data_IF_745985159027
#
_entry.id   IF_745985159027
#
_cell.length_a   1.000
_cell.length_b   1.000
_cell.length_c   1.000
_cell.angle_alpha   90.00
_cell.angle_beta   90.00
_cell.angle_gamma   90.00
#
_symmetry.space_group_name_H-M   'P 1'
#
loop_
_entity.id
_entity.type
_entity.pdbx_description
1 polymer ?
#
# COMPACT_ATOMS: atom_id res chain seq x y z
N UNK A 1 -10.68 25.73 5.88
CA UNK A 1 -12.29 25.79 4.58
C UNK A 1 -11.74 24.67 4.36
N UNK A 2 -12.65 23.06 4.35
CA UNK A 2 -12.81 22.27 2.82
C UNK A 2 -13.55 23.28 1.38
N UNK A 3 -12.55 22.33 0.56
CA UNK A 3 -13.32 23.54 -0.53
C UNK A 3 -14.74 22.76 -1.08
N UNK A 4 -15.46 22.70 -1.57
CA UNK A 4 -16.95 22.72 -2.22
C UNK A 4 -16.61 21.56 -3.09
N UNK A 5 -16.05 20.99 -3.51
CA UNK A 5 -15.73 19.84 -4.55
C UNK A 5 -15.78 18.45 -3.24
N UNK A 6 -15.09 18.77 -2.34
CA UNK A 6 -14.75 17.77 -1.57
C UNK A 6 -16.13 17.51 -0.45
N UNK A 7 -17.03 18.46 -0.24
CA UNK A 7 -18.18 18.51 0.18
C UNK A 7 -19.19 17.77 -0.69
N UNK A 8 -19.18 17.82 -1.74
CA UNK A 8 -19.78 17.37 -2.66
C UNK A 8 -19.25 15.65 -2.85
N UNK A 9 -18.49 15.46 -3.28
CA UNK A 9 -17.93 14.34 -3.58
C UNK A 9 -18.07 13.38 -2.23
N UNK A 10 -17.89 13.90 -0.46
CA UNK A 10 -18.20 13.19 0.65
C UNK A 10 -19.95 12.47 0.04
N UNK A 11 -21.20 14.06 0.11
CA UNK A 11 -22.49 13.77 -0.12
C UNK A 11 -22.92 12.27 -1.48
N UNK A 12 -22.00 12.79 -2.53
CA UNK A 12 -21.85 11.32 -3.68
C UNK A 12 -21.42 9.95 -2.90
N UNK A 13 -20.15 10.04 -1.72
CA UNK A 13 -20.02 9.17 -1.19
C UNK A 13 -20.76 8.40 -0.94
N UNK A 14 -21.65 9.60 0.70
CA UNK A 14 -22.06 8.69 0.82
C UNK A 14 -23.92 8.52 0.67
N UNK A 15 -24.00 8.60 -0.27
CA UNK A 15 -25.11 8.25 -1.20
C UNK A 15 -25.16 7.04 -1.52
N UNK A 16 -23.79 6.26 -2.31
CA UNK A 16 -23.20 5.32 -2.84
C UNK A 16 -23.21 4.14 -1.92
N UNK A 17 -22.72 4.81 -0.85
CA UNK A 17 -22.34 3.63 0.41
C UNK A 17 -23.66 3.20 0.61
N UNK A 18 -24.42 3.76 1.22
CA UNK A 18 -25.87 3.93 1.56
C UNK A 18 -27.03 3.03 0.81
N UNK A 19 -26.62 2.85 -0.82
CA UNK A 19 -27.49 2.47 -1.45
C UNK A 19 -27.15 1.20 -2.50
N UNK A 20 -25.56 1.14 -2.00
CA UNK A 20 -24.43 0.27 -2.99
C UNK A 20 -24.05 -0.76 -2.05
N UNK A 21 -23.69 -0.23 -1.08
CA UNK A 21 -22.18 -1.23 -0.34
C UNK A 21 -22.51 -1.23 0.64
N UNK A 22 -23.62 -0.69 1.59
CA UNK A 22 -24.24 -0.98 3.32
C UNK A 22 -23.79 -2.27 3.66
N UNK A 23 -24.19 -3.25 3.21
CA UNK A 23 -23.85 -4.76 3.52
C UNK A 23 -22.15 -5.32 3.18
N UNK A 24 -21.19 -4.81 2.58
CA UNK A 24 -19.80 -5.23 1.46
C UNK A 24 -18.93 -4.64 2.98
N UNK A 25 -19.03 -4.04 3.72
CA UNK A 25 -18.01 -3.27 4.53
C UNK A 25 -17.46 -4.07 5.82
N UNK A 26 -16.83 -5.42 5.71
CA UNK A 26 -16.21 -6.45 6.30
C UNK A 26 -15.42 -6.87 5.61
N UNK A 27 -13.91 -6.38 6.62
CA UNK A 27 -12.81 -7.38 6.06
C UNK A 27 -11.84 -5.97 6.29
N UNK A 28 -11.09 -6.36 5.39
CA UNK A 28 -9.42 -5.65 5.76
C UNK A 28 -9.72 -4.40 4.55
N UNK A 29 -9.51 -2.92 5.25
CA UNK A 29 -9.14 -2.34 4.26
C UNK A 29 -7.37 -1.34 4.04
N UNK A 30 -6.79 -1.65 3.11
CA UNK A 30 -5.74 -1.86 3.11
C UNK A 30 -5.44 0.03 2.50
N UNK A 31 -4.25 0.60 3.43
CA UNK A 31 -4.26 2.22 3.11
C UNK A 31 -2.59 2.48 2.62
N UNK A 32 -2.66 3.27 1.13
CA UNK A 32 -1.47 3.03 0.52
C UNK A 32 -0.71 4.68 1.45
N UNK A 33 0.33 4.63 1.50
CA UNK A 33 1.88 5.59 1.87
C UNK A 33 2.96 5.06 1.10
N UNK A 34 3.43 6.39 0.83
CA UNK A 34 4.58 6.34 -0.25
C UNK A 34 5.90 7.05 0.39
N UNK A 35 5.82 8.73 1.13
CA UNK A 35 6.53 9.57 1.10
C UNK A 35 6.27 10.13 2.40
N UNK A 36 7.20 10.78 3.19
CA UNK A 36 6.98 11.30 4.85
C UNK A 36 7.66 12.63 4.30
N UNK A 37 7.51 13.68 3.61
CA UNK A 37 7.88 14.65 3.94
C UNK A 37 9.15 15.17 2.81
N UNK A 38 9.78 14.23 2.11
CA UNK A 38 10.46 14.43 0.99
C UNK A 38 9.69 15.11 -0.16
N UNK A 39 9.99 15.92 -0.72
CA UNK A 39 9.74 16.84 -2.35
C UNK A 39 9.52 16.40 -3.44
N UNK A 40 8.91 15.12 -3.99
CA UNK A 40 8.94 14.64 -5.21
C UNK A 40 8.75 15.31 -6.57
N UNK A 41 9.62 15.36 -7.31
CA UNK A 41 9.53 16.11 -8.76
C UNK A 41 8.00 15.56 -9.39
N UNK A 42 7.83 14.09 -9.40
CA UNK A 42 6.79 13.87 -10.36
C UNK A 42 5.53 13.71 -9.04
N UNK A 43 5.55 14.12 -8.14
CA UNK A 43 4.14 14.19 -7.32
C UNK A 43 3.40 15.50 -8.10
N UNK A 44 2.36 14.84 -8.56
CA UNK A 44 1.51 16.24 -9.05
C UNK A 44 0.02 16.22 -8.26
N UNK A 45 -0.20 15.57 -7.04
CA UNK A 45 -1.57 15.26 -6.26
C UNK A 45 -1.20 15.22 -4.67
N UNK A 46 0.09 15.03 -4.49
CA UNK A 46 0.11 14.96 -2.92
C UNK A 46 0.54 13.65 -2.63
N UNK A 47 1.37 12.49 -3.04
CA UNK A 47 1.99 11.36 -2.52
C UNK A 47 2.70 11.63 -0.94
N UNK A 48 3.42 12.92 -1.08
CA UNK A 48 4.07 13.21 -0.18
C UNK A 48 3.79 13.66 1.15
N UNK A 49 3.49 12.82 2.26
CA UNK A 49 2.47 13.11 3.46
C UNK A 49 3.62 14.06 4.34
N UNK A 50 3.45 14.86 4.96
CA UNK A 50 4.09 15.39 6.68
C UNK A 50 3.99 14.46 7.34
N UNK A 51 4.93 14.19 8.05
CA UNK A 51 5.17 13.23 8.96
C UNK A 51 5.10 13.20 10.56
N UNK A 52 4.27 14.35 10.83
CA UNK A 52 3.80 14.91 12.05
C UNK A 52 2.36 14.05 11.63
N UNK A 53 1.19 14.77 10.27
CA UNK A 53 0.63 14.23 9.86
C UNK A 53 -0.20 12.70 9.70
N UNK A 54 1.20 12.08 9.24
CA UNK A 54 1.21 10.67 9.71
C UNK A 54 1.17 10.23 10.76
N UNK A 55 1.90 10.62 11.76
CA UNK A 55 1.71 10.11 13.06
C UNK A 55 0.17 10.43 13.94
N UNK A 56 -0.42 11.77 13.38
CA UNK A 56 -1.83 11.62 14.25
C UNK A 56 -2.77 10.84 13.37
N UNK A 57 -2.54 10.31 12.11
CA UNK A 57 -3.28 9.46 11.35
C UNK A 57 -2.69 8.24 11.86
N UNK A 58 -2.05 7.64 12.16
CA UNK A 58 -1.79 6.30 13.19
C UNK A 58 -2.03 6.28 14.17
N UNK A 59 -2.21 7.43 15.36
CA UNK A 59 -2.41 7.25 16.46
C UNK A 59 -4.09 7.07 16.42
N UNK A 60 -4.73 7.79 15.59
CA UNK A 60 -6.41 8.17 15.05
C UNK A 60 -6.61 6.17 15.24
N UNK A 61 -5.51 5.71 13.61
CA UNK A 61 -6.18 4.31 13.29
C UNK A 61 -6.12 3.02 14.63
N UNK A 62 -5.34 3.51 15.18
CA UNK A 62 -4.59 2.59 16.48
C UNK A 62 -5.48 2.70 17.39
N UNK A 63 -6.22 3.42 17.49
CA UNK A 63 -6.82 3.79 18.79
C UNK A 63 -8.61 3.64 18.53
N UNK A 64 -8.74 3.71 17.36
CA UNK A 64 -10.65 3.28 17.09
C UNK A 64 -10.28 2.03 16.18
N UNK A 65 -9.63 1.41 15.65
CA UNK A 65 -9.86 0.04 14.63
C UNK A 65 -8.78 -0.99 14.59
N UNK A 66 -9.15 -2.12 14.83
CA UNK A 66 -8.05 -3.34 14.55
C UNK A 66 -6.99 -3.08 13.61
N UNK A 67 -5.53 -3.07 13.90
CA UNK A 67 -4.76 -2.87 12.66
C UNK A 67 -4.03 -4.49 12.88
N UNK A 68 -3.77 -4.58 11.22
CA UNK A 68 -3.58 -6.18 10.67
C UNK A 68 -2.75 -6.20 9.38
N UNK A 69 -2.20 -7.08 8.90
CA UNK A 69 -1.33 -7.43 7.71
C UNK A 69 -2.37 -7.14 6.77
N UNK A 70 -1.92 -6.84 6.21
CA UNK A 70 -2.42 -7.19 4.37
C UNK A 70 -3.19 -8.26 3.86
N UNK A 71 -2.73 -9.22 4.05
CA UNK A 71 -3.31 -10.75 4.03
C UNK A 71 -3.95 -11.21 5.14
N UNK A 72 -4.52 -10.40 5.86
CA UNK A 72 -5.19 -10.99 7.43
C UNK A 72 -6.36 -10.50 7.61
N UNK A 73 -7.64 -11.39 6.91
CA UNK A 73 -8.83 -10.56 6.45
C UNK A 73 -9.44 -11.29 7.67
N UNK A 74 -10.63 -10.48 8.50
CA UNK A 74 -11.06 -10.72 9.24
C UNK A 74 -12.46 -10.65 8.53
N UNK A 75 -13.51 -11.95 9.20
CA UNK A 75 -15.34 -11.83 8.73
C UNK A 75 -16.14 -11.05 9.21
N UNK A 76 -16.07 -10.79 10.90
CA UNK A 76 -16.68 -9.57 11.31
C UNK A 76 -16.67 -8.26 11.85
N UNK A 77 -15.22 -8.25 11.60
CA UNK A 77 -14.82 -6.92 11.45
C UNK A 77 -14.51 -6.11 10.69
N UNK A 78 -14.37 -4.74 10.36
CA UNK A 78 -13.39 -4.24 9.36
C UNK A 78 -11.86 -3.68 10.31
N UNK A 79 -11.05 -4.62 9.45
CA UNK A 79 -9.59 -4.24 9.71
C UNK A 79 -8.45 -3.31 8.96
N UNK A 80 -7.60 -2.79 9.44
CA UNK A 80 -7.18 -1.76 8.91
C UNK A 80 -5.37 -2.32 8.69
N UNK A 81 -4.91 -2.51 7.41
CA UNK A 81 -3.00 -2.48 7.15
C UNK A 81 -2.46 -1.21 6.53
N UNK A 82 -1.57 -1.28 6.68
CA UNK A 82 -1.03 0.09 6.23
C UNK A 82 0.32 -1.04 5.09
N UNK A 83 0.00 -0.03 4.12
CA UNK A 83 1.08 -0.76 3.17
C UNK A 83 2.00 0.89 2.94
N UNK A 84 3.12 0.84 2.58
CA UNK A 84 4.01 1.87 1.63
C UNK A 84 4.66 1.66 0.48
N UNK A 85 4.86 1.97 -0.57
CA UNK A 85 5.57 1.89 -1.98
C UNK A 85 6.64 2.81 -2.03
N UNK A 86 7.30 2.36 -2.93
CA UNK A 86 8.44 2.94 -3.40
C UNK A 86 9.47 2.72 -2.68
N UNK A 87 9.99 2.76 -1.48
CA UNK A 87 11.15 2.31 -0.70
C UNK A 87 11.79 3.89 -0.39
N UNK A 88 10.93 4.96 0.00
CA UNK A 88 11.77 6.36 -0.33
C UNK A 88 12.81 6.42 1.17
N UNK A 89 14.01 7.19 1.23
CA UNK A 89 14.07 7.28 2.68
C UNK A 89 13.93 7.44 3.41
N UNK A 90 12.78 8.83 3.22
CA UNK A 90 11.92 9.17 4.73
C UNK A 90 10.99 8.15 5.34
N UNK A 91 10.62 7.13 4.27
CA UNK A 91 10.45 6.17 5.36
C UNK A 91 10.53 5.06 6.51
N UNK A 92 12.21 5.51 6.59
CA UNK A 92 12.60 4.81 8.11
C UNK A 92 11.81 5.96 9.46
N UNK A 93 11.60 7.19 8.97
CA UNK A 93 10.81 8.05 10.24
C UNK A 93 9.11 7.51 10.25
N UNK A 94 8.71 6.89 9.29
CA UNK A 94 7.40 6.19 9.12
C UNK A 94 7.71 5.22 10.31
N UNK A 95 7.95 4.38 9.63
CA UNK A 95 8.23 3.28 10.17
C UNK A 95 8.84 3.10 11.92
N UNK A 96 9.99 3.97 12.36
CA UNK A 96 9.86 4.37 13.70
C UNK A 96 8.67 4.74 14.25
N UNK A 97 7.48 5.61 13.65
CA UNK A 97 6.33 5.43 14.70
C UNK A 97 5.29 4.73 14.28
N UNK A 98 5.51 3.45 13.44
CA UNK A 98 4.79 2.20 13.44
C UNK A 98 4.81 1.31 14.38
N UNK A 99 6.60 1.23 14.38
CA UNK A 99 6.97 0.34 15.32
C UNK A 99 6.62 0.85 16.99
N UNK A 100 6.77 2.25 17.07
CA UNK A 100 6.20 2.85 18.20
C UNK A 100 4.62 2.62 18.97
N UNK A 101 3.55 2.23 17.63
CA UNK A 101 2.27 1.73 17.95
C UNK A 101 1.70 0.46 17.74
N UNK A 102 3.08 -0.45 17.41
CA UNK A 102 3.04 -1.85 17.22
C UNK A 102 1.91 -1.80 15.68
N UNK A 103 1.91 -1.05 15.09
CA UNK A 103 1.20 -1.32 13.83
C UNK A 103 1.88 -1.97 12.77
N UNK A 104 1.27 -3.26 12.60
CA UNK A 104 2.04 -4.27 11.31
C UNK A 104 2.09 -3.10 9.98
N UNK A 105 2.77 -3.41 8.75
CA UNK A 105 2.91 -2.81 8.00
C UNK A 105 3.27 -3.77 6.90
N UNK A 106 3.20 -3.51 5.81
CA UNK A 106 4.22 -3.81 4.63
C UNK A 106 4.66 -2.96 3.54
N UNK A 107 6.03 -2.85 3.20
CA UNK A 107 6.90 -2.15 2.72
C UNK A 107 6.98 -2.61 1.43
N UNK A 108 6.66 -2.53 0.25
CA UNK A 108 6.63 -2.47 -0.95
C UNK A 108 8.10 -1.84 -1.84
N UNK A 109 9.25 -2.67 -2.24
CA UNK A 109 10.13 -1.47 -2.56
C UNK A 109 10.59 -2.25 -3.81
N UNK A 110 10.79 -0.85 -4.72
CA UNK A 110 11.29 -0.98 -5.99
C UNK A 110 13.02 -1.09 -5.71
N UNK A 111 13.19 -2.11 -6.24
CA UNK A 111 14.36 -2.88 -6.22
C UNK A 111 15.66 -2.34 -7.27
N UNK A 112 15.49 -1.73 -7.68
CA UNK A 112 16.49 -1.27 -8.90
C UNK A 112 16.54 0.44 -8.04
N UNK A 113 15.79 0.90 -7.39
CA UNK A 113 16.35 2.02 -6.72
C UNK A 113 16.80 1.89 -5.20
N UNK A 114 17.15 0.84 -4.84
CA UNK A 114 18.25 0.26 -3.71
C UNK A 114 19.57 1.25 -3.86
N UNK A 115 19.80 1.98 -2.57
CA UNK A 115 21.26 2.32 -2.25
C UNK A 115 20.79 3.81 -3.31
N UNK A 116 20.21 3.95 -4.36
CA UNK A 116 20.36 5.32 -4.69
C UNK A 116 19.59 6.35 -3.82
N UNK A 117 20.60 7.61 -4.14
CA UNK A 117 20.23 9.07 -3.36
C UNK A 117 18.84 9.34 -3.25
N UNK A 118 18.11 9.20 -1.99
CA UNK A 118 17.06 9.48 -2.13
C UNK A 118 16.04 7.89 -1.34
N UNK A 119 16.51 7.01 -1.22
CA UNK A 119 15.92 5.81 -1.41
C UNK A 119 16.84 4.92 -0.44
N UNK A 120 15.68 3.44 0.35
CA UNK A 120 16.03 2.80 0.94
C UNK A 120 17.57 1.88 0.94
N UNK A 121 18.63 2.08 1.59
CA UNK A 121 19.56 1.27 2.00
C UNK A 121 19.82 -0.05 1.96
N UNK A 122 20.45 -1.09 1.29
CA UNK A 122 20.48 -2.53 1.83
C UNK A 122 19.89 -2.27 3.16
N UNK A 123 21.14 -1.95 4.01
CA UNK A 123 21.11 -1.85 5.10
C UNK A 123 19.81 -1.67 6.13
N UNK A 124 19.35 -0.40 5.65
CA UNK A 124 17.71 0.09 5.73
C UNK A 124 16.82 -1.07 5.77
N UNK A 125 16.52 -1.63 4.72
CA UNK A 125 15.86 -2.52 4.10
C UNK A 125 16.08 -3.69 5.20
N UNK A 126 17.09 -4.47 5.38
CA UNK A 126 17.22 -5.47 6.34
C UNK A 126 17.37 -5.32 7.79
N UNK A 127 17.53 -4.16 8.15
CA UNK A 127 17.11 -3.62 9.15
C UNK A 127 15.48 -3.36 9.83
N UNK A 128 14.63 -3.20 8.59
CA UNK A 128 13.26 -2.90 8.48
C UNK A 128 12.44 -4.82 8.78
N UNK A 129 12.83 -5.29 8.10
CA UNK A 129 12.70 -6.89 7.74
C UNK A 129 12.57 -7.09 9.25
N UNK A 130 13.92 -7.02 10.46
CA UNK A 130 13.92 -7.58 11.59
C UNK A 130 13.03 -7.05 12.48
N UNK A 131 11.72 -5.86 12.00
CA UNK A 131 11.00 -5.64 12.81
C UNK A 131 9.76 -6.77 12.77
N UNK A 132 9.37 -7.19 13.83
CA UNK A 132 8.14 -8.57 14.25
C UNK A 132 7.04 -7.88 13.57
N UNK A 133 6.30 -6.77 13.09
CA UNK A 133 5.33 -6.67 12.27
C UNK A 133 5.45 -5.90 11.38
N UNK A 134 6.85 -6.46 10.79
CA UNK A 134 7.03 -6.37 9.34
C UNK A 134 6.68 -7.21 8.13
N UNK A 135 6.71 -6.73 7.06
CA UNK A 135 6.25 -7.73 5.58
C UNK A 135 7.06 -6.57 4.82
N UNK A 136 7.93 -7.55 4.04
CA UNK A 136 8.44 -6.65 2.79
C UNK A 136 8.37 -7.06 1.44
N UNK A 137 7.95 -6.90 0.69
CA UNK A 137 7.35 -6.88 -0.38
C UNK A 137 8.07 -6.23 -1.38
N UNK A 138 8.30 -6.88 -3.13
CA UNK A 138 8.61 -6.09 -4.18
C UNK A 138 7.80 -5.07 -5.05
N UNK A 139 8.25 -4.59 -5.26
CA UNK A 139 7.38 -3.04 -6.24
C UNK A 139 8.44 -3.22 -7.73
N UNK A 140 8.43 -4.15 -8.12
CA UNK A 140 9.54 -4.33 -9.65
C UNK A 140 10.72 -3.71 -9.69
N UNK A 141 11.22 -3.77 -9.97
CA UNK A 141 12.93 -2.97 -10.76
C UNK A 141 12.92 -1.84 -11.28
N UNK A 142 12.25 -1.54 -11.90
CA UNK A 142 12.29 0.01 -13.12
C UNK A 142 10.90 0.81 -12.15
N UNK A 143 10.03 0.59 -11.60
CA UNK A 143 9.13 1.03 -11.68
C UNK A 143 8.13 1.39 -12.36
N UNK A 144 8.04 0.84 -13.59
CA UNK A 144 7.24 0.71 -14.81
C UNK A 144 6.30 0.43 -15.08
N UNK A 145 4.66 0.41 -15.77
CA UNK A 145 3.83 0.04 -15.57
C UNK A 145 4.34 -1.57 -16.64
N UNK A 146 3.40 -2.50 -15.57
CA UNK A 146 3.52 -4.09 -16.25
C UNK A 146 2.67 -4.11 -17.54
N UNK A 147 1.85 -3.56 -17.56
CA UNK A 147 0.63 -3.58 -18.59
C UNK A 147 1.40 -2.92 -20.21
N UNK A 148 2.21 -2.13 -19.58
CA UNK A 148 3.03 -1.90 -21.36
C UNK A 148 4.36 -2.68 -21.60
N UNK A 149 4.51 -3.30 -20.81
CA UNK A 149 5.67 -4.16 -20.90
C UNK A 149 5.44 -5.54 -21.88
N UNK A 150 6.33 -6.42 -22.53
CA UNK A 150 5.93 -7.75 -23.11
C UNK A 150 6.52 -8.75 -22.23
N UNK A 151 5.88 -10.21 -22.17
CA UNK A 151 5.81 -10.86 -21.27
C UNK A 151 7.07 -11.47 -20.76
N UNK A 152 8.44 -10.99 -21.44
CA UNK A 152 9.70 -11.24 -21.21
C UNK A 152 10.43 -9.90 -19.95
N UNK A 153 9.88 -8.89 -20.38
CA UNK A 153 10.04 -7.90 -19.01
C UNK A 153 9.39 -8.11 -18.08
N UNK A 154 7.98 -8.23 -18.01
CA UNK A 154 7.53 -8.15 -16.95
C UNK A 154 8.23 -9.07 -15.94
N UNK A 155 8.67 -10.81 -17.04
CA UNK A 155 8.97 -11.70 -16.38
C UNK A 155 10.54 -11.41 -15.04
N UNK A 156 11.11 -10.76 -16.08
CA UNK A 156 12.72 -10.18 -15.61
C UNK A 156 12.04 -9.30 -14.24
N UNK A 157 11.09 -8.27 -14.34
CA UNK A 157 11.06 -7.25 -13.57
C UNK A 157 10.26 -7.79 -11.94
N UNK A 158 9.81 -8.64 -12.15
CA UNK A 158 9.25 -9.38 -11.09
C UNK A 158 10.71 -10.47 -10.65
N UNK A 159 11.09 -11.46 -11.31
CA UNK A 159 12.11 -12.58 -10.42
C UNK A 159 13.20 -11.65 -10.40
N UNK A 160 14.06 -10.28 -10.90
CA UNK A 160 15.12 -10.16 -10.40
C UNK A 160 14.68 -9.29 -8.94
N UNK A 161 13.70 -8.53 -8.55
CA UNK A 161 13.12 -7.90 -7.95
C UNK A 161 13.13 -8.88 -6.49
N UNK A 162 12.40 -9.98 -6.94
CA UNK A 162 12.05 -10.70 -5.34
C UNK A 162 13.81 -11.22 -5.51
N UNK A 163 14.30 -11.87 -6.16
CA UNK A 163 15.58 -12.37 -5.60
C UNK A 163 16.64 -11.41 -5.15
N UNK A 164 16.50 -9.84 -5.65
CA UNK A 164 17.36 -9.09 -4.75
C UNK A 164 17.18 -8.83 -3.63
N UNK A 165 15.76 -8.32 -3.01
CA UNK A 165 15.30 -8.31 -1.75
C UNK A 165 15.64 -9.39 -0.98
N UNK A 166 15.13 -11.10 -1.15
CA UNK A 166 15.83 -12.30 -0.11
C UNK A 166 17.24 -12.42 -0.32
N UNK A 167 17.68 -11.96 -0.90
CA UNK A 167 19.42 -11.97 -0.51
C UNK A 167 19.33 -10.83 0.06
N UNK A 168 18.93 -9.54 0.29
CA UNK A 168 19.10 -8.79 1.42
C UNK A 168 18.25 -9.15 2.56
N UNK A 169 17.21 -9.30 2.51
CA UNK A 169 16.25 -10.13 4.03
C UNK A 169 16.56 -11.57 4.45
N UNK A 170 17.01 -11.95 3.61
CA UNK A 170 17.73 -13.65 3.57
C UNK A 170 16.28 -14.49 4.23
N UNK A 171 14.68 -14.20 3.53
CA UNK A 171 13.65 -14.59 3.84
C UNK A 171 12.96 -14.93 2.16
N UNK A 172 11.90 -15.28 2.61
CA UNK A 172 11.46 -15.76 1.26
C UNK A 172 10.29 -14.54 1.16
N UNK A 173 10.56 -14.09 -0.01
CA UNK A 173 9.64 -12.61 -0.26
C UNK A 173 8.27 -13.64 -1.02
N UNK A 174 7.11 -13.38 -0.71
CA UNK A 174 5.74 -14.07 -1.57
C UNK A 174 5.01 -13.10 -1.90
N UNK A 175 4.92 -11.84 -1.72
CA UNK A 175 4.24 -10.14 -2.21
C UNK A 175 4.34 -9.47 -2.74
N UNK A 176 3.69 -9.01 -3.47
CA UNK A 176 4.30 -8.03 -4.60
C UNK A 176 3.07 -6.87 -4.35
N UNK A 177 3.20 -5.44 -4.77
CA UNK A 177 2.42 -4.17 -5.62
C UNK A 177 2.93 -4.00 -6.74
N UNK A 178 1.71 -3.88 -7.35
CA UNK A 178 1.99 -3.22 -9.20
C UNK A 178 2.54 -1.54 -8.93
N UNK A 179 3.63 -1.58 -9.82
CA UNK A 179 4.06 -0.28 -10.01
C UNK A 179 2.44 0.64 -11.19
N UNK A 180 2.43 1.70 -10.23
CA UNK A 180 0.50 2.48 -10.79
C UNK A 180 -0.64 1.75 -10.73
N UNK A 181 -0.61 0.39 -10.01
CA UNK A 181 -1.55 -0.33 -9.98
C UNK A 181 -1.75 -1.35 -11.31
N UNK A 182 -0.59 -1.00 -11.88
CA UNK A 182 -0.80 -2.02 -13.72
C UNK A 182 -0.19 -2.71 -13.63
N UNK A 183 -1.47 -3.80 -13.99
CA UNK A 183 -1.00 -5.70 -14.38
C UNK A 183 -2.39 -5.75 -15.65
N UNK A 184 -1.94 -6.73 -16.28
CA UNK A 184 -2.61 -7.57 -17.15
C UNK A 184 -2.58 -8.93 -17.15
N UNK A 185 -3.17 -10.02 -18.16
CA UNK A 185 -3.32 -11.56 -17.62
C UNK A 185 -1.72 -12.25 -17.85
N UNK A 186 -0.90 -11.60 -18.13
CA UNK A 186 0.44 -12.11 -18.20
C UNK A 186 1.24 -11.69 -16.50
N UNK A 187 1.04 -10.73 -16.14
CA UNK A 187 1.33 -10.02 -15.23
C UNK A 187 0.99 -11.76 -14.01
N UNK A 188 0.00 -11.34 -14.01
CA UNK A 188 -0.69 -13.01 -13.10
C UNK A 188 -0.30 -14.00 -12.86
N UNK A 189 -0.24 -14.31 -14.07
CA UNK A 189 0.31 -15.98 -14.45
C UNK A 189 1.69 -15.86 -14.51
N UNK A 190 2.43 -15.29 -14.28
CA UNK A 190 3.75 -15.13 -14.19
C UNK A 190 3.83 -15.09 -12.61
N UNK A 191 3.20 -14.17 -11.83
CA UNK A 191 3.05 -14.35 -10.63
C UNK A 191 3.11 -15.50 -9.75
N UNK A 192 2.58 -16.36 -10.15
CA UNK A 192 2.24 -17.67 -9.79
C UNK A 192 3.60 -18.62 -10.13
N UNK A 193 3.83 -18.66 -11.31
CA UNK A 193 5.25 -19.17 -11.74
C UNK A 193 6.32 -18.80 -10.54
N UNK A 194 6.38 -17.18 -10.49
CA UNK A 194 7.56 -17.00 -9.42
C UNK A 194 7.22 -17.18 -7.87
N UNK A 195 6.14 -17.99 -7.57
CA UNK A 195 5.63 -18.11 -6.30
C UNK A 195 5.39 -17.15 -5.37
N UNK A 196 4.79 -16.30 -6.05
CA UNK A 196 4.38 -15.35 -5.23
C UNK A 196 2.69 -15.51 -4.64
N UNK A 197 2.62 -15.36 -3.66
CA UNK A 197 1.07 -15.40 -2.87
C UNK A 197 0.10 -14.70 -3.07
N UNK A 198 0.35 -13.30 -2.86
CA UNK A 198 -0.10 -12.23 -3.34
C UNK A 198 0.35 -11.19 -3.94
N UNK A 199 -0.70 -10.32 -4.21
CA UNK A 199 -0.34 -9.29 -4.61
C UNK A 199 -1.18 -7.89 -5.00
N UNK A 200 -0.85 -6.78 -4.65
CA UNK A 200 -1.86 -5.58 -3.94
C UNK A 200 -1.73 -4.26 -5.56
N UNK A 201 -2.97 -3.91 -6.03
CA UNK A 201 -3.30 -3.09 -6.74
C UNK A 201 -4.01 -1.75 -6.37
N UNK A 202 -3.96 -0.55 -7.33
CA UNK A 202 -4.82 0.62 -6.42
C UNK A 202 -6.21 0.74 -6.52
N UNK A 203 -6.71 -0.59 -6.85
CA UNK A 203 -8.22 -0.47 -6.85
C UNK A 203 -8.84 -0.26 -5.47
N UNK A 204 -9.52 0.33 -5.09
CA UNK A 204 -10.42 0.81 -3.99
C UNK A 204 -11.18 -0.36 -4.01
N UNK A 205 -11.76 -0.82 -2.30
CA UNK A 205 -12.41 -1.92 -1.79
C UNK A 205 -11.99 -2.08 -0.18
N UNK A 206 -12.60 -3.23 0.08
CA UNK A 206 -12.13 -4.36 0.73
C UNK A 206 -11.76 -5.64 0.33
N UNK A 207 -10.94 -5.93 1.16
CA UNK A 207 -10.29 -7.12 0.93
C UNK A 207 -11.03 -8.47 1.90
N UNK A 208 -11.45 -9.42 1.40
CA UNK A 208 -11.76 -10.27 2.36
C UNK A 208 -11.88 -11.75 1.78
N UNK A 209 -12.33 -13.08 2.52
CA UNK A 209 -11.66 -14.35 2.28
C UNK A 209 -12.15 -14.58 0.68
N UNK A 210 -12.80 -13.59 0.05
CA UNK A 210 -13.27 -14.17 -1.78
C UNK A 210 -12.94 -13.26 -2.54
N UNK A 211 -11.62 -12.23 -2.08
CA UNK A 211 -10.83 -11.17 -3.04
C UNK A 211 -9.78 -12.38 -3.12
N UNK A 212 -9.38 -12.31 -4.85
CA UNK A 212 -8.46 -12.38 -5.49
C UNK A 212 -7.05 -12.28 -4.59
N UNK A 213 -5.98 -13.17 -4.47
CA UNK A 213 -4.96 -13.02 -4.04
C UNK A 213 -4.00 -12.17 -4.34
N UNK A 214 -4.14 -12.08 -6.13
CA UNK A 214 -3.46 -11.20 -6.79
C UNK A 214 -3.84 -9.77 -7.23
N UNK A 215 -5.22 -9.14 -6.53
CA UNK A 215 -5.91 -8.49 -6.80
C UNK A 215 -6.23 -7.75 -5.76
N UNK A 216 -5.70 -7.89 -4.76
CA UNK A 216 -5.75 -7.10 -3.24
C UNK A 216 -6.00 -5.48 -3.32
N UNK A 217 -7.21 -4.83 -2.62
CA UNK A 217 -7.25 -3.76 -3.04
C UNK A 217 -6.56 -2.85 -2.30
N UNK A 218 -6.53 -1.42 -2.44
CA UNK A 218 -5.57 -0.44 -1.71
C UNK A 218 -6.48 1.24 -1.69
N UNK A 219 -6.53 1.97 -0.62
CA UNK A 219 -6.99 3.38 -0.63
C UNK A 219 -6.11 4.03 -0.61
N UNK A 220 -5.06 5.04 -1.58
CA UNK A 220 -4.42 6.00 -1.27
C UNK A 220 -4.35 6.83 -0.29
N UNK A 221 -3.75 7.14 -0.14
CA UNK A 221 -3.82 8.93 1.24
C UNK A 221 -2.37 9.33 1.06
N UNK A 222 -3.29 10.56 0.83
CA UNK A 222 -2.84 11.85 0.19
C UNK A 222 -2.17 13.02 1.25
N UNK A 223 -1.74 14.07 1.02
CA UNK A 223 -1.28 15.17 1.77
C UNK A 223 -2.32 15.35 1.90
N UNK A 224 -3.08 16.34 0.97
CA UNK A 224 -4.89 17.04 1.50
C UNK A 224 -5.79 16.08 2.52
N UNK A 225 -5.52 14.60 2.59
CA UNK A 225 -6.47 14.26 3.06
C UNK A 225 -6.14 14.65 4.50
N UNK A 226 -7.58 14.84 5.32
CA UNK A 226 -7.55 15.09 6.75
C UNK A 226 -8.44 13.75 7.12
N UNK A 227 -8.43 13.71 8.63
CA UNK A 227 -9.41 12.31 9.37
C UNK A 227 -10.68 12.24 8.68
N UNK A 228 -10.92 13.32 8.41
CA UNK A 228 -12.51 13.34 8.04
C UNK A 228 -12.70 12.48 6.80
N UNK A 229 -11.55 12.59 5.70
CA UNK A 229 -11.29 12.05 4.49
C UNK A 229 -10.71 11.16 4.69
N UNK A 230 -9.57 10.60 5.47
CA UNK A 230 -9.28 9.08 6.23
C UNK A 230 -10.13 8.09 6.60
N UNK A 231 -11.22 9.02 7.35
CA UNK A 231 -12.69 7.69 7.72
C UNK A 231 -13.70 7.53 6.57
N UNK A 232 -13.62 8.39 5.57
CA UNK A 232 -14.71 8.21 4.66
C UNK A 232 -13.65 6.98 3.39
N UNK A 233 -12.52 7.38 3.27
CA UNK A 233 -11.96 6.49 2.75
C UNK A 233 -11.93 4.89 3.33
N UNK A 234 -12.01 4.63 4.64
CA UNK A 234 -11.97 3.64 5.08
C UNK A 234 -13.22 2.86 5.31
N UNK A 235 -14.27 3.78 5.53
CA UNK A 235 -16.19 3.67 4.97
C UNK A 235 -15.65 3.21 3.59
N UNK A 236 -15.34 3.74 2.64
CA UNK A 236 -15.63 3.27 1.25
C UNK A 236 -16.01 4.05 0.74
N UNK A 237 -16.70 5.30 1.39
CA UNK A 237 -17.95 6.36 0.55
C UNK A 237 -16.57 6.46 -1.19
N UNK A 238 -15.39 6.44 -1.00
CA UNK A 238 -14.90 6.65 -2.64
C UNK A 238 -14.39 5.72 -3.35
N UNK A 239 -15.40 4.59 -2.79
CA UNK A 239 -14.93 3.08 -3.45
C UNK A 239 -15.30 3.11 -5.42
N UNK A 240 -16.51 4.55 -5.67
CA UNK A 240 -17.26 4.10 -6.78
C UNK A 240 -16.33 4.85 -7.95
N UNK A 241 -15.23 5.44 -8.09
CA UNK A 241 -14.41 5.70 -8.88
C UNK A 241 -12.83 5.49 -8.91
#
# INVERSE_FOLDING_TARGET
MRKTKHIIRDIIGYCYYNTMKRFQNIGNRCLIYHAFGTRLKHDSYGISININKFKDQMKFLNDHYKMTDINDFSSDDVTISISIDDGYKDTNDAINILNNYNIPFTLFITAGKINQKGYLSETDIYNISQIKNSIIGTHGMSHNRFEKMNYSSQFKELKDSKLILQNIIKEEINITSYPHGSFDKNTTGILSKLGYKWAACSKKGFNSFSTDNFLLCRSEIIASDTIIDLTNKIKGYYDYY
#
